data_IF_582557831446
#
_entry.id   IF_582557831446
#
_cell.length_a   1.000
_cell.length_b   1.000
_cell.length_c   1.000
_cell.angle_alpha   90.00
_cell.angle_beta   90.00
_cell.angle_gamma   90.00
#
_symmetry.space_group_name_H-M   'P 1'
#
loop_
_entity.id
_entity.type
_entity.pdbx_description
1 polymer ?
#
# COMPACT_ATOMS: atom_id res chain seq x y z
N UNK A 1 3.75 -4.07 23.10
CA UNK A 1 3.51 -5.23 21.81
C UNK A 1 2.34 -5.21 21.39
N UNK A 2 1.41 -4.86 22.29
CA UNK A 2 -0.10 -5.46 21.64
C UNK A 2 -0.74 -4.61 20.78
N UNK A 3 -0.04 -2.88 20.47
CA UNK A 3 -0.20 -2.40 19.20
C UNK A 3 0.29 -3.23 18.24
N UNK A 4 1.95 -3.70 18.08
CA UNK A 4 2.60 -4.50 17.30
C UNK A 4 2.02 -5.78 16.98
N UNK A 5 0.90 -6.52 17.78
CA UNK A 5 0.32 -7.60 17.72
C UNK A 5 -0.60 -7.45 16.94
N UNK A 6 -1.05 -6.90 17.29
CA UNK A 6 -2.62 -5.93 16.13
C UNK A 6 -2.03 -5.97 14.84
N UNK A 7 -1.65 -4.94 14.50
CA UNK A 7 -0.76 -4.64 13.61
C UNK A 7 -0.65 -5.31 12.39
N UNK A 8 0.46 -5.84 13.21
CA UNK A 8 1.42 -7.46 12.36
C UNK A 8 0.27 -8.64 12.15
N UNK A 9 -0.77 -8.98 13.13
CA UNK A 9 -1.34 -9.82 12.87
C UNK A 9 -2.35 -9.21 11.74
N UNK A 10 -3.02 -8.06 11.45
CA UNK A 10 -3.82 -7.76 10.30
C UNK A 10 -2.92 -7.51 9.27
N UNK A 11 -1.84 -7.18 9.13
CA UNK A 11 -0.89 -7.13 7.76
C UNK A 11 -0.58 -8.80 7.67
N UNK A 12 0.02 -9.60 8.14
CA UNK A 12 -0.24 -10.76 7.85
C UNK A 12 -1.11 -11.79 7.26
N UNK A 13 -2.27 -11.16 7.73
CA UNK A 13 -3.36 -11.68 7.00
C UNK A 13 -3.57 -11.62 5.43
N UNK A 14 -2.64 -9.99 4.76
CA UNK A 14 -2.79 -9.82 3.61
C UNK A 14 -1.67 -10.94 2.94
N UNK A 15 -0.47 -10.65 3.74
CA UNK A 15 0.95 -11.74 3.39
C UNK A 15 0.15 -12.80 3.39
N UNK A 16 -0.19 -13.48 4.01
CA UNK A 16 -0.83 -15.22 3.69
C UNK A 16 -1.65 -15.04 2.75
N UNK A 17 -2.90 -14.03 2.04
CA UNK A 17 -3.83 -14.05 1.06
C UNK A 17 -3.11 -13.81 -0.29
N UNK A 18 -1.58 -13.61 -0.14
CA UNK A 18 -0.62 -13.72 -1.14
C UNK A 18 -0.72 -15.28 -2.27
N UNK A 19 -0.95 -16.34 -1.02
CA UNK A 19 -1.37 -18.04 -1.40
C UNK A 19 -2.03 -18.35 -1.96
N UNK A 20 -3.19 -17.36 -2.26
CA UNK A 20 -4.50 -17.22 -3.33
C UNK A 20 -3.76 -16.90 -4.47
N UNK A 21 -2.46 -16.17 -5.28
CA UNK A 21 -2.49 -16.06 -6.31
C UNK A 21 -1.87 -16.73 -7.10
N UNK A 22 -2.41 -17.31 -8.28
CA UNK A 22 -1.67 -18.05 -8.90
C UNK A 22 -0.52 -17.31 -9.76
N UNK A 23 0.70 -18.34 -9.75
CA UNK A 23 1.91 -18.00 -10.36
C UNK A 23 1.50 -18.46 -11.61
N UNK A 24 1.70 -17.25 -13.02
CA UNK A 24 1.81 -17.73 -14.26
C UNK A 24 2.92 -18.65 -14.78
N UNK A 25 3.23 -19.38 -14.14
CA UNK A 25 4.52 -20.40 -14.46
C UNK A 25 4.19 -20.89 -16.20
N UNK A 26 5.31 -20.83 -17.10
CA UNK A 26 5.04 -21.09 -18.38
C UNK A 26 5.11 -23.13 -18.17
N UNK A 27 4.59 -23.52 -19.12
CA UNK A 27 4.52 -25.39 -18.80
C UNK A 27 5.95 -25.43 -19.51
N UNK A 28 6.80 -25.24 -20.31
CA UNK A 28 8.34 -25.53 -20.34
C UNK A 28 9.05 -25.16 -19.28
N UNK A 29 8.75 -24.49 -18.07
CA UNK A 29 10.15 -24.47 -17.48
C UNK A 29 9.86 -25.55 -16.33
N UNK A 30 10.80 -26.25 -15.86
CA UNK A 30 11.62 -27.04 -15.08
C UNK A 30 11.08 -26.18 -14.02
N UNK A 31 10.65 -26.40 -12.87
CA UNK A 31 10.84 -25.62 -11.90
C UNK A 31 12.12 -26.30 -11.00
N UNK A 32 13.11 -25.59 -9.83
CA UNK A 32 13.62 -26.59 -9.18
C UNK A 32 13.09 -27.07 -8.26
N UNK A 33 12.05 -25.96 -7.46
CA UNK A 33 10.90 -27.00 -5.99
C UNK A 33 10.15 -26.35 -6.46
N UNK A 34 9.00 -27.55 -5.83
CA UNK A 34 7.80 -28.06 -6.54
C UNK A 34 7.02 -26.44 -5.95
N UNK A 35 5.16 -26.19 -6.70
CA UNK A 35 5.07 -24.73 -6.50
C UNK A 35 4.72 -24.29 -5.15
N UNK A 36 4.06 -25.21 -4.05
CA UNK A 36 3.96 -25.09 -2.63
C UNK A 36 4.96 -24.42 -2.03
N UNK A 37 6.51 -24.77 -2.62
CA UNK A 37 7.52 -24.25 -1.64
C UNK A 37 7.89 -22.98 -2.30
N UNK A 38 7.85 -23.00 -3.63
CA UNK A 38 7.91 -21.13 -4.11
C UNK A 38 6.91 -20.12 -3.59
N UNK A 39 5.63 -20.71 -3.61
CA UNK A 39 4.80 -20.11 -2.44
C UNK A 39 4.78 -19.57 -1.22
N UNK A 40 5.62 -20.29 -0.41
CA UNK A 40 5.84 -20.05 0.51
C UNK A 40 7.31 -18.96 0.50
N UNK A 41 7.96 -19.84 -0.28
CA UNK A 41 9.52 -18.78 -0.16
C UNK A 41 9.34 -16.92 -0.62
N UNK A 42 7.82 -16.88 -1.21
CA UNK A 42 7.41 -15.30 -1.43
C UNK A 42 7.01 -14.77 -0.54
N UNK A 43 6.78 -15.64 0.45
CA UNK A 43 5.81 -14.77 1.95
C UNK A 43 7.09 -13.95 2.70
N UNK A 44 8.32 -14.95 2.50
CA UNK A 44 9.47 -14.37 3.34
C UNK A 44 9.42 -12.79 3.28
N UNK A 45 9.57 -12.30 2.11
CA UNK A 45 10.52 -11.06 1.87
C UNK A 45 8.81 -9.47 2.13
N UNK A 46 7.81 -10.39 2.33
CA UNK A 46 6.89 -9.00 2.66
C UNK A 46 6.61 -9.44 4.10
N UNK A 47 7.11 -10.54 5.18
CA UNK A 47 7.03 -10.56 6.11
C UNK A 47 7.89 -10.20 6.87
N UNK A 48 8.90 -10.10 6.54
CA UNK A 48 10.14 -9.61 6.57
C UNK A 48 10.08 -8.08 6.75
N UNK A 49 9.16 -7.54 5.37
CA UNK A 49 9.18 -5.75 5.00
C UNK A 49 8.06 -5.23 6.07
N UNK A 50 7.28 -6.33 6.39
CA UNK A 50 6.24 -5.65 7.37
C UNK A 50 6.41 -5.92 8.93
N UNK A 51 7.31 -6.74 9.36
CA UNK A 51 7.32 -6.46 10.59
C UNK A 51 8.06 -5.88 11.19
N UNK A 52 9.56 -5.04 9.84
CA UNK A 52 10.14 -3.98 9.94
C UNK A 52 9.29 -2.64 10.40
N UNK A 53 8.58 -2.71 9.11
CA UNK A 53 7.12 -1.44 9.33
C UNK A 53 6.87 -1.42 10.44
N UNK A 54 5.79 -2.20 10.44
CA UNK A 54 5.03 -2.42 11.81
C UNK A 54 6.01 -1.92 12.88
N UNK A 55 7.18 -2.56 13.48
CA UNK A 55 8.09 -2.14 14.36
C UNK A 55 8.34 -0.93 14.51
N UNK A 56 9.23 0.18 13.17
CA UNK A 56 9.11 1.55 12.93
C UNK A 56 8.43 2.49 13.23
N UNK A 57 6.79 2.11 12.65
CA UNK A 57 5.64 2.76 13.56
C UNK A 57 5.16 2.52 14.14
N UNK A 58 5.04 1.59 15.18
CA UNK A 58 5.28 1.59 17.01
C UNK A 58 6.15 2.08 17.59
N UNK A 59 7.39 2.27 17.17
CA UNK A 59 8.25 2.95 17.77
C UNK A 59 8.04 4.45 17.55
N UNK A 60 7.84 4.86 16.52
CA UNK A 60 8.36 6.66 15.71
C UNK A 60 7.02 7.05 15.47
N UNK A 61 5.64 6.27 14.93
CA UNK A 61 3.95 7.25 14.84
C UNK A 61 4.43 8.06 16.10
N UNK A 62 4.13 7.66 17.04
CA UNK A 62 3.72 8.87 17.99
C UNK A 62 4.70 9.82 18.63
N UNK A 63 5.83 9.57 18.10
CA UNK A 63 6.84 10.78 18.45
C UNK A 63 6.41 11.83 17.37
N UNK A 64 6.39 11.72 16.26
CA UNK A 64 5.65 12.41 14.98
C UNK A 64 4.36 13.02 14.87
N UNK A 65 3.71 12.84 16.05
CA UNK A 65 2.27 12.93 15.89
C UNK A 65 1.04 12.25 15.09
N UNK A 66 1.77 11.07 14.33
CA UNK A 66 0.70 9.94 13.65
C UNK A 66 0.53 9.10 14.38
N UNK A 67 -1.04 8.29 13.97
CA UNK A 67 -1.35 7.42 14.99
C UNK A 67 -1.94 6.48 14.20
N UNK A 68 -2.37 4.91 14.51
CA UNK A 68 -3.54 4.43 13.80
C UNK A 68 -4.85 3.87 14.74
N UNK A 69 -5.70 5.03 14.85
CA UNK A 69 -6.54 5.50 16.42
C UNK A 69 -7.53 3.91 15.86
N UNK A 70 -7.95 2.99 15.39
CA UNK A 70 -8.40 2.20 15.83
C UNK A 70 -7.63 0.99 16.31
N UNK A 71 -6.78 0.46 15.60
CA UNK A 71 -5.79 -0.14 16.29
C UNK A 71 -5.07 -0.01 17.95
N UNK A 72 -5.16 1.35 17.66
CA UNK A 72 -4.40 1.87 19.13
C UNK A 72 -5.69 1.76 20.06
N UNK A 73 -7.17 2.21 19.79
CA UNK A 73 -8.41 2.06 20.75
C UNK A 73 -8.32 0.45 21.01
N UNK A 74 -8.27 -0.55 20.06
CA UNK A 74 -8.18 -2.32 20.30
C UNK A 74 -7.08 -2.48 21.61
N UNK A 75 -5.87 -1.82 21.31
CA UNK A 75 -4.60 -2.53 21.96
C UNK A 75 -5.06 -1.76 23.50
N UNK A 76 -5.54 -0.63 24.16
CA UNK A 76 -5.47 0.14 25.28
C UNK A 76 -7.11 -0.34 25.78
N UNK A 77 -7.98 -0.89 25.20
CA UNK A 77 -9.68 -1.32 25.38
C UNK A 77 -10.27 0.14 25.26
N UNK A 78 -10.06 1.18 24.39
CA UNK A 78 -10.88 2.27 24.27
C UNK A 78 -11.75 2.65 23.59
N UNK A 79 -12.89 2.96 23.64
CA UNK A 79 -13.91 3.22 22.90
C UNK A 79 -14.02 3.19 21.17
N UNK A 80 -13.92 2.46 20.00
CA UNK A 80 -13.86 1.88 19.18
C UNK A 80 -14.29 2.83 18.16
N UNK A 81 -16.00 3.31 18.59
CA UNK A 81 -16.83 3.89 17.80
C UNK A 81 -16.08 5.26 17.76
N UNK A 82 -15.41 6.24 18.61
CA UNK A 82 -14.76 7.51 18.60
C UNK A 82 -13.43 7.05 18.33
N UNK A 83 -13.24 5.95 17.48
CA UNK A 83 -11.34 6.21 17.35
C UNK A 83 -11.36 6.37 15.62
N UNK A 84 -12.87 5.49 15.33
CA UNK A 84 -13.34 5.24 14.04
C UNK A 84 -13.92 5.86 13.09
N UNK A 85 -14.84 6.40 14.07
CA UNK A 85 -15.43 7.26 13.08
C UNK A 85 -15.22 8.62 12.50
N UNK A 86 -14.15 9.06 12.60
CA UNK A 86 -13.33 10.33 12.21
C UNK A 86 -12.50 10.18 10.54
N UNK A 87 -12.09 8.51 10.79
CA UNK A 87 -11.73 8.33 9.73
C UNK A 87 -12.61 7.85 8.78
N UNK A 88 -13.76 6.84 8.57
CA UNK A 88 -14.97 6.64 7.25
C UNK A 88 -14.98 7.88 6.73
N UNK A 89 -15.58 8.73 7.20
CA UNK A 89 -16.51 10.45 5.58
C UNK A 89 -14.72 10.14 4.80
N UNK A 90 -13.65 10.35 5.52
CA UNK A 90 -12.33 11.23 4.90
C UNK A 90 -12.22 9.93 4.11
N UNK A 91 -11.80 8.92 4.51
CA UNK A 91 -11.25 7.21 3.99
C UNK A 91 -11.94 7.15 3.02
N UNK A 92 -13.63 7.13 2.89
CA UNK A 92 -14.70 6.91 1.68
C UNK A 92 -14.14 8.13 0.52
N UNK A 93 -14.03 9.01 1.01
CA UNK A 93 -14.25 10.15 -0.03
C UNK A 93 -12.50 9.80 -0.84
N UNK A 94 -11.65 9.69 0.04
CA UNK A 94 -10.33 9.61 -0.99
C UNK A 94 -10.31 8.05 -1.27
N UNK A 95 -11.23 7.41 -0.92
CA UNK A 95 -11.18 5.80 -1.40
C UNK A 95 -12.11 6.07 -3.41
N UNK A 96 -13.18 6.77 -2.97
CA UNK A 96 -13.62 7.36 -4.69
C UNK A 96 -12.95 8.33 -5.15
N UNK A 97 -11.98 8.95 -5.04
CA UNK A 97 -11.36 10.08 -5.37
C UNK A 97 -10.46 9.32 -5.95
N UNK A 98 -9.84 8.36 -5.14
CA UNK A 98 -8.49 8.02 -5.68
C UNK A 98 -8.99 6.94 -6.90
N UNK A 99 -10.17 5.88 -6.67
CA UNK A 99 -10.31 5.33 -7.51
C UNK A 99 -10.63 6.14 -8.89
N UNK A 100 -11.63 6.73 -8.68
CA UNK A 100 -11.80 7.77 -9.92
C UNK A 100 -11.00 7.89 -10.62
N UNK A 101 -9.74 8.60 -10.05
CA UNK A 101 -8.40 9.39 -10.67
C UNK A 101 -7.72 8.00 -11.76
N UNK A 102 -7.68 6.94 -10.90
CA UNK A 102 -7.08 5.51 -11.03
C UNK A 102 -7.59 4.78 -12.28
N UNK A 103 -8.88 5.01 -12.44
CA UNK A 103 -9.80 4.77 -13.71
C UNK A 103 -9.90 5.91 -14.45
N UNK A 104 -9.65 7.04 -14.80
CA UNK A 104 -9.48 7.83 -15.54
C UNK A 104 -7.68 7.36 -15.98
N UNK A 105 -6.52 7.57 -15.45
CA UNK A 105 -5.44 7.04 -15.60
C UNK A 105 -5.03 6.23 -16.18
N UNK A 106 -6.28 4.80 -15.98
CA UNK A 106 -5.62 3.99 -16.80
C UNK A 106 -6.55 3.31 -18.35
N UNK A 107 -7.57 4.09 -18.12
CA UNK A 107 -8.15 4.91 -19.86
C UNK A 107 -7.29 5.17 -20.30
N UNK A 108 -6.94 6.53 -20.10
CA UNK A 108 -6.07 7.48 -20.69
C UNK A 108 -4.87 6.66 -21.29
N UNK A 109 -4.35 5.80 -20.21
CA UNK A 109 -2.49 5.48 -20.64
C UNK A 109 -2.81 4.09 -21.67
N UNK A 110 -3.64 3.11 -22.03
CA UNK A 110 -4.10 2.20 -22.36
C UNK A 110 -3.84 2.98 -24.32
N UNK A 111 -4.29 4.33 -24.58
CA UNK A 111 -3.89 4.60 -25.94
C UNK A 111 -2.84 4.66 -26.12
N UNK A 112 -1.58 4.79 -25.13
CA UNK A 112 -0.31 4.81 -25.86
C UNK A 112 0.78 3.64 -25.11
N UNK A 113 -0.13 3.08 -23.90
CA UNK A 113 0.98 1.58 -23.45
C UNK A 113 0.78 0.65 -24.71
N UNK A 114 2.35 0.07 -24.37
CA UNK A 114 2.16 -1.69 -25.19
C UNK A 114 0.38 -2.27 -25.12
N UNK A 115 0.61 -2.72 -26.14
CA UNK A 115 -1.02 -3.76 -25.94
C UNK A 115 -0.53 -4.92 -24.92
N UNK A 116 0.07 -5.75 -25.76
CA UNK A 116 0.59 -6.85 -24.98
C UNK A 116 1.11 -6.44 -23.27
N UNK A 117 1.37 -5.79 -23.26
CA UNK A 117 1.40 -5.11 -21.29
C UNK A 117 0.14 -4.69 -21.09
N UNK A 118 -0.61 -3.69 -21.52
CA UNK A 118 -1.96 -3.93 -21.04
C UNK A 118 -2.36 -4.93 -20.74
N UNK A 119 -2.62 -6.02 -21.61
CA UNK A 119 -3.38 -7.49 -21.76
C UNK A 119 -3.09 -8.24 -20.94
N UNK A 120 -1.76 -8.40 -20.40
CA UNK A 120 -1.38 -9.27 -19.88
C UNK A 120 -1.39 -8.59 -17.94
N UNK A 121 -1.29 -7.02 -18.21
CA UNK A 121 -1.55 -6.71 -16.95
C UNK A 121 -3.01 -6.90 -16.41
N UNK A 122 -3.69 -6.67 -17.43
CA UNK A 122 -5.19 -7.12 -17.35
C UNK A 122 -5.68 -8.52 -16.87
N UNK A 123 -4.71 -9.65 -17.30
CA UNK A 123 -5.02 -10.92 -16.86
C UNK A 123 -4.34 -11.04 -15.46
N UNK A 124 -3.47 -10.46 -15.56
CA UNK A 124 -2.89 -10.55 -14.33
C UNK A 124 -3.78 -10.20 -12.93
N UNK A 125 -4.10 -9.01 -13.21
CA UNK A 125 -5.41 -8.42 -12.67
C UNK A 125 -6.44 -9.16 -12.41
N UNK A 126 -7.08 -9.68 -13.27
CA UNK A 126 -8.47 -11.41 -13.08
C UNK A 126 -8.13 -12.07 -12.36
N UNK A 127 -6.54 -12.31 -12.45
CA UNK A 127 -6.44 -13.68 -11.51
C UNK A 127 -6.02 -12.98 -10.00
N UNK A 128 -5.67 -11.87 -9.52
CA UNK A 128 -5.81 -11.34 -8.68
C UNK A 128 -6.90 -11.51 -7.36
N UNK A 129 -7.43 -12.14 -6.52
CA UNK A 129 -8.60 -12.19 -6.15
C UNK A 129 -9.34 -11.06 -5.44
N UNK A 130 -10.36 -11.05 -5.24
CA UNK A 130 -10.80 -9.75 -4.30
C UNK A 130 -10.05 -9.83 -2.78
N UNK A 131 -10.17 -10.70 -2.02
CA UNK A 131 -9.23 -10.56 -1.06
C UNK A 131 -8.28 -10.25 -0.96
N UNK A 132 -7.16 -10.72 -1.61
CA UNK A 132 -5.77 -10.67 -1.45
C UNK A 132 -5.79 -8.95 -1.98
N UNK A 133 -6.83 -8.24 -3.10
CA UNK A 133 -6.65 -6.64 -3.16
C UNK A 133 -7.25 -5.78 -1.32
N UNK A 134 -8.05 -6.37 -1.46
CA UNK A 134 -8.80 -5.91 0.37
C UNK A 134 -7.18 -5.92 1.43
N UNK A 135 -7.17 -7.48 1.39
CA UNK A 135 -6.15 -7.63 2.50
C UNK A 135 -4.66 -7.57 2.40
N UNK A 136 -4.13 -7.36 1.05
CA UNK A 136 -2.51 -7.21 0.65
C UNK A 136 -2.62 -5.62 0.23
N UNK A 137 -3.31 -5.17 -0.65
CA UNK A 137 -3.07 -3.94 -1.50
C UNK A 137 -3.68 -3.06 -0.22
N UNK A 138 -5.28 -3.75 0.23
CA UNK A 138 -6.05 -2.13 1.48
C UNK A 138 -5.14 -1.97 2.61
N UNK A 139 -4.86 -3.38 2.84
CA UNK A 139 -3.75 -2.88 4.73
C UNK A 139 -2.91 -3.45 4.72
N UNK A 140 -1.64 -4.02 3.93
CA UNK A 140 -0.74 -4.53 4.20
C UNK A 140 0.25 -3.88 3.52
N UNK A 141 -0.01 -3.09 2.50
CA UNK A 141 0.88 -1.61 1.53
C UNK A 141 0.46 -0.95 2.21
N UNK A 142 -0.53 -0.33 3.05
CA UNK A 142 -0.40 0.78 4.23
C UNK A 142 0.32 0.60 5.00
N UNK A 143 0.33 -0.37 5.47
CA UNK A 143 1.30 -0.69 6.98
C UNK A 143 2.78 -0.82 6.55
N UNK A 144 3.05 -1.41 5.13
CA UNK A 144 4.42 -0.81 4.57
C UNK A 144 4.52 0.65 4.34
N UNK A 145 3.62 1.21 3.80
CA UNK A 145 4.02 2.50 3.03
C UNK A 145 4.25 3.67 4.24
N UNK A 146 2.22 3.67 4.62
CA UNK A 146 2.50 4.92 5.78
C UNK A 146 2.89 4.57 7.30
N UNK A 147 2.53 3.57 7.34
CA UNK A 147 2.86 3.46 8.96
C UNK A 147 4.15 3.47 9.17
N UNK A 148 5.00 2.51 8.25
CA UNK A 148 6.30 2.22 8.27
C UNK A 148 7.27 3.05 7.84
N UNK A 149 7.26 3.68 6.27
CA UNK A 149 8.18 3.97 5.53
C UNK A 149 7.62 5.63 6.00
N UNK A 150 6.61 6.21 5.68
CA UNK A 150 5.84 7.78 5.56
C UNK A 150 6.51 7.87 6.84
N UNK A 151 6.24 7.43 8.08
CA UNK A 151 6.49 7.91 9.85
C UNK A 151 8.09 7.61 9.58
N UNK A 152 8.76 6.94 8.71
CA UNK A 152 10.49 6.75 9.17
C UNK A 152 10.86 8.55 8.77
N UNK A 153 10.62 8.62 7.03
CA UNK A 153 10.73 9.99 6.33
C UNK A 153 10.46 10.88 7.68
N UNK A 154 8.54 11.20 7.64
CA UNK A 154 8.49 12.53 8.46
C UNK A 154 9.73 12.54 9.75
N UNK A 155 10.16 11.34 10.44
CA UNK A 155 10.94 11.45 11.66
C UNK A 155 12.47 11.56 11.45
N UNK A 156 13.19 11.20 10.30
CA UNK A 156 13.96 11.57 9.77
C UNK A 156 14.01 12.93 9.14
N UNK A 157 13.28 13.43 8.81
CA UNK A 157 13.17 15.20 8.80
C UNK A 157 12.93 16.06 9.80
N UNK A 158 12.17 15.27 11.08
CA UNK A 158 12.02 16.15 12.14
C UNK A 158 13.60 16.30 12.72
N UNK A 159 14.60 15.09 12.71
CA UNK A 159 15.65 15.34 13.21
C UNK A 159 16.33 16.29 12.65
N UNK A 160 16.61 15.84 11.17
CA UNK A 160 17.46 17.09 10.44
C UNK A 160 17.38 18.02 10.54
N UNK A 161 15.88 18.99 10.13
CA UNK A 161 15.64 19.94 10.21
C UNK A 161 14.59 20.79 11.99
N UNK A 162 14.13 19.77 12.44
CA UNK A 162 13.16 20.60 14.00
C UNK A 162 14.58 20.07 14.82
N UNK A 163 15.55 19.07 14.66
CA UNK A 163 16.27 18.99 15.74
C UNK A 163 16.09 17.64 16.84
N UNK A 164 14.56 17.56 16.53
CA UNK A 164 13.84 16.36 17.35
C UNK A 164 13.33 17.48 18.31
N UNK A 165 12.69 18.87 18.31
CA UNK A 165 12.41 19.64 19.33
C UNK A 165 10.87 19.88 18.74
N UNK A 166 10.16 20.22 20.05
CA UNK A 166 8.85 20.34 19.25
C UNK A 166 7.76 19.61 18.40
N UNK A 167 6.96 20.14 17.80
CA UNK A 167 6.39 18.77 16.68
C UNK A 167 7.22 19.15 15.22
N UNK A 168 6.89 17.95 14.69
CA UNK A 168 7.35 18.35 13.14
C UNK A 168 6.66 19.45 12.25
N UNK A 169 7.31 20.04 11.81
CA UNK A 169 7.14 20.60 10.86
C UNK A 169 5.89 20.61 9.56
N UNK A 170 5.02 21.42 9.27
CA UNK A 170 4.31 20.80 8.06
C UNK A 170 5.18 19.79 6.61
N UNK A 171 6.11 20.88 6.33
CA UNK A 171 7.18 20.57 5.01
C UNK A 171 7.50 18.76 5.73
N UNK A 172 8.30 18.74 6.48
CA UNK A 172 8.75 17.29 6.79
C UNK A 172 7.42 16.45 6.42
N UNK A 173 6.41 16.44 6.42
CA UNK A 173 5.14 15.79 6.31
C UNK A 173 4.45 15.63 4.67
N UNK A 174 5.00 16.57 4.26
CA UNK A 174 4.60 17.07 2.92
C UNK A 174 5.93 15.93 2.12
N UNK A 175 6.83 16.19 2.37
CA UNK A 175 8.06 15.77 1.51
C UNK A 175 8.13 14.09 2.30
N UNK A 176 7.76 13.60 3.15
CA UNK A 176 7.61 12.17 3.26
C UNK A 176 6.27 11.45 3.02
N UNK A 177 4.94 12.18 2.26
CA UNK A 177 4.34 11.78 1.61
C UNK A 177 4.65 11.29 -0.21
N UNK A 178 5.21 13.05 -0.54
CA UNK A 178 5.67 12.70 -1.85
C UNK A 178 6.88 11.36 -1.63
N UNK A 179 7.67 11.45 -0.79
CA UNK A 179 8.67 10.18 -1.09
C UNK A 179 7.98 9.32 -0.91
N UNK A 180 7.11 8.37 0.18
CA UNK A 180 6.34 7.67 0.25
C UNK A 180 5.85 7.19 -1.12
N UNK A 181 4.65 7.98 -1.95
CA UNK A 181 4.40 7.80 -3.21
C UNK A 181 5.02 7.36 -3.99
N UNK A 182 5.90 7.99 -4.19
CA UNK A 182 7.03 7.86 -5.35
C UNK A 182 7.36 6.68 -5.14
N UNK A 183 8.04 5.71 -3.96
CA UNK A 183 8.38 4.58 -3.08
C UNK A 183 7.38 3.34 -3.36
N UNK A 184 5.94 3.95 -3.42
CA UNK A 184 4.80 2.95 -3.70
C UNK A 184 4.86 2.88 -5.15
N UNK A 185 4.75 3.65 -5.60
CA UNK A 185 5.10 3.12 -7.66
C UNK A 185 6.10 2.55 -8.08
N UNK A 186 7.65 2.94 -6.92
CA UNK A 186 8.61 2.11 -7.20
C UNK A 186 8.56 0.69 -7.04
N UNK A 187 7.61 0.34 -5.79
CA UNK A 187 7.45 -1.10 -5.26
C UNK A 187 6.12 -1.74 -6.22
N UNK A 188 5.92 -1.38 -7.19
CA UNK A 188 5.31 -2.17 -8.27
C UNK A 188 5.90 -2.42 -9.22
N UNK A 189 7.17 -1.84 -9.57
CA UNK A 189 7.82 -1.86 -11.04
C UNK A 189 8.15 -3.78 -10.85
N UNK A 190 8.75 -4.11 -9.93
CA UNK A 190 9.12 -5.69 -9.95
C UNK A 190 7.80 -6.84 -11.04
N UNK A 191 6.84 -6.26 -10.16
CA UNK A 191 5.49 -7.22 -11.15
C UNK A 191 5.34 -6.43 -12.30
N UNK A 192 5.35 -5.49 -12.80
CA UNK A 192 5.79 -5.29 -14.43
C UNK A 192 6.53 -6.11 -15.22
N UNK A 193 7.79 -5.99 -14.74
CA UNK A 193 8.88 -6.84 -15.06
C UNK A 193 8.19 -8.37 -15.08
N UNK A 194 8.05 -8.52 -14.24
CA UNK A 194 7.56 -10.15 -14.18
C UNK A 194 6.67 -10.65 -15.09
N UNK A 195 5.70 -9.83 -16.00
CA UNK A 195 4.73 -10.42 -16.91
C UNK A 195 5.83 -10.69 -18.14
N UNK A 196 6.76 -10.10 -18.21
CA UNK A 196 7.53 -11.14 -19.41
C UNK A 196 7.47 -10.51 -20.82
N UNK A 197 7.06 -9.20 -20.80
CA UNK A 197 6.79 -8.00 -21.66
C UNK A 197 7.90 -7.07 -21.49
N UNK A 198 8.16 -6.36 -22.51
CA UNK A 198 9.10 -5.33 -22.69
C UNK A 198 8.30 -3.95 -22.15
N UNK A 199 9.26 -3.78 -20.93
CA UNK A 199 9.14 -2.28 -20.35
C UNK A 199 9.58 -1.54 -20.63
N UNK A 200 9.16 -0.25 -21.10
CA UNK A 200 9.77 0.95 -21.63
C UNK A 200 9.27 2.23 -20.73
N UNK A 201 10.37 3.18 -21.15
CA UNK A 201 10.10 4.17 -20.32
C UNK A 201 8.56 4.58 -20.01
N UNK A 202 7.75 4.76 -20.99
CA UNK A 202 6.26 4.91 -20.93
C UNK A 202 5.53 4.15 -19.48
N UNK A 203 5.93 2.82 -19.94
CA UNK A 203 4.98 2.33 -19.23
C UNK A 203 5.95 2.23 -18.12
N UNK A 204 6.78 2.73 -17.33
CA UNK A 204 7.90 2.84 -16.12
C UNK A 204 6.97 4.38 -15.59
N UNK A 205 7.20 4.69 -16.11
CA UNK A 205 6.35 6.25 -15.80
C UNK A 205 4.95 6.19 -15.57
N UNK A 206 3.94 5.09 -16.33
CA UNK A 206 2.79 5.23 -15.93
C UNK A 206 2.64 4.13 -14.76
N UNK A 207 3.58 3.52 -14.45
CA UNK A 207 3.06 2.51 -13.02
C UNK A 207 3.57 3.85 -11.95
N UNK A 208 4.47 4.47 -12.01
CA UNK A 208 5.58 5.31 -11.19
C UNK A 208 4.28 5.90 -10.70
N UNK A 209 3.57 6.94 -11.86
CA UNK A 209 2.96 7.84 -11.63
C UNK A 209 1.21 7.61 -10.76
N UNK A 210 0.89 6.46 -11.75
CA UNK A 210 -0.43 5.86 -11.21
C UNK A 210 -0.23 5.58 -9.72
N UNK A 211 0.50 4.99 -8.87
CA UNK A 211 0.88 4.42 -7.94
C UNK A 211 0.76 5.74 -7.08
N UNK A 212 1.61 6.58 -7.57
CA UNK A 212 1.82 7.67 -6.43
C UNK A 212 1.02 8.98 -6.38
N UNK A 213 0.18 8.93 -7.63
CA UNK A 213 -1.20 9.44 -7.54
C UNK A 213 -2.13 9.06 -6.25
N UNK A 214 -2.49 8.05 -5.82
CA UNK A 214 -3.03 7.59 -4.68
C UNK A 214 -2.32 7.51 -3.82
N UNK A 215 -1.03 6.75 -4.22
CA UNK A 215 -0.03 7.33 -2.78
C UNK A 215 0.04 8.84 -2.02
N UNK A 216 -0.43 9.90 -2.81
CA UNK A 216 -0.03 11.09 -2.09
C UNK A 216 -1.82 11.04 -1.19
N UNK A 217 -2.64 11.12 -1.94
CA UNK A 217 -3.83 10.80 -1.14
C UNK A 217 -4.16 10.04 0.17
N UNK A 218 -3.65 8.75 0.47
CA UNK A 218 -3.70 8.00 1.44
C UNK A 218 -2.25 8.62 2.21
N UNK A 219 -1.24 8.97 2.11
CA UNK A 219 -0.30 9.70 2.74
C UNK A 219 -1.11 11.06 3.33
N UNK A 220 -1.95 12.00 2.40
CA UNK A 220 -2.75 13.06 3.24
C UNK A 220 -3.38 12.31 3.94
N UNK A 221 -4.33 11.55 4.08
CA UNK A 221 -5.38 10.95 5.24
C UNK A 221 -4.86 9.99 6.38
N UNK A 222 -3.32 9.39 6.11
CA UNK A 222 -2.38 9.28 7.12
C UNK A 222 -2.05 9.91 8.18
N UNK A 223 -1.65 11.50 7.04
CA UNK A 223 -1.36 12.07 7.80
C UNK A 223 -2.69 13.45 9.05
N UNK A 224 -3.58 13.69 8.21
CA UNK A 224 -4.59 14.57 8.87
C UNK A 224 -5.31 13.72 10.04
N UNK A 225 -5.96 12.29 9.98
CA UNK A 225 -7.12 11.11 10.33
C UNK A 225 -6.60 9.96 10.76
N UNK A 226 -5.43 9.44 10.24
CA UNK A 226 -4.90 8.30 10.59
C UNK A 226 -4.52 7.35 9.85
N UNK A 227 -4.26 6.00 10.05
CA UNK A 227 -3.97 5.28 9.69
C UNK A 227 -4.96 4.25 8.99
N UNK A 228 -5.99 3.75 9.57
CA UNK A 228 -7.25 3.30 8.98
C UNK A 228 -8.16 4.22 7.94
N UNK A 229 -7.98 5.56 8.15
CA UNK A 229 -8.50 6.47 7.10
C UNK A 229 -7.85 5.78 5.28
N UNK A 230 -7.03 5.76 5.35
CA UNK A 230 -5.70 5.78 4.88
C UNK A 230 -6.34 4.20 3.96
N UNK A 231 -6.20 3.16 4.72
CA UNK A 231 -6.81 1.92 4.59
C UNK A 231 -8.32 1.56 4.07
N UNK A 232 -9.20 2.31 4.68
CA UNK A 232 -10.40 2.53 4.25
C UNK A 232 -10.74 3.04 2.44
N UNK A 233 -9.72 4.16 2.59
CA UNK A 233 -9.42 5.05 1.12
C UNK A 233 -8.91 3.74 0.17
N UNK A 234 -8.45 3.20 0.64
CA UNK A 234 -7.48 1.76 -0.33
C UNK A 234 -7.73 0.83 -0.73
N UNK A 235 -8.97 0.16 0.01
CA UNK A 235 -9.78 -0.76 0.02
C UNK A 235 -10.91 -0.54 -1.12
N UNK A 236 -11.48 1.25 -1.06
CA UNK A 236 -12.16 1.21 -1.72
C UNK A 236 -12.12 1.82 -3.03
N UNK A 237 -10.35 1.60 -3.23
CA UNK A 237 -9.91 2.10 -4.95
C UNK A 237 -10.63 0.94 -5.38
N UNK A 238 -9.71 -0.26 -4.60
CA UNK A 238 -9.91 -1.75 -5.46
C UNK A 238 -10.96 -2.16 -5.40
N UNK A 239 -12.24 -1.89 -4.58
CA UNK A 239 -13.66 -1.56 -5.10
C UNK A 239 -14.50 -0.76 -6.39
N UNK A 240 -13.48 0.09 -6.34
CA UNK A 240 -13.96 1.11 -7.45
C UNK A 240 -13.21 0.60 -8.87
N UNK A 241 -12.25 -0.12 -8.64
CA UNK A 241 -11.25 -0.18 -10.06
C UNK A 241 -11.82 -1.42 -10.76
N UNK A 242 -12.27 -2.54 -9.72
CA UNK A 242 -13.06 -3.61 -10.03
C UNK A 242 -14.57 -3.89 -10.56
N UNK A 243 -14.76 -2.58 -10.08
CA UNK A 243 -16.44 -2.12 -10.87
C UNK A 243 -16.69 -1.22 -12.00
N UNK A 244 -15.46 -0.50 -12.17
CA UNK A 244 -15.44 0.20 -13.41
C UNK A 244 -15.07 -0.47 -14.07
N UNK A 245 -13.83 -1.97 -14.71
CA UNK A 245 -13.15 -2.66 -15.23
C UNK A 245 -13.40 -3.62 -15.24
N UNK A 246 -14.91 -4.06 -15.64
CA UNK A 246 -15.07 -5.25 -15.91
C UNK A 246 -14.75 -5.77 -17.64
#
# INVERSE_FOLDING_TARGET
>A
MKLFGILWLTGMAGVVSLLGINLPIPEEIKLQFPVWAIKLLILIQPTLLLTISVSIGVFLARKVTLSAPLAEAISSGNALDRAIKPQLVPGIIGGLVGGILLVAIQLSAQLFLPSDFTVKAAEMSRNTSFLTRILYGGITEELLLRWGMMTLFVWIGWRIFGKGQGKPPAFCFVGAIVLSAVLFGLGHLPLAFALGTPVNNLTIAYIIVANSVFGLIAGYLYWQKGLEAAMISHVLVHLVMVTAIR
#
